data_IF_165948343720
#
_entry.id   IF_165948343720
#
_cell.length_a   1.000
_cell.length_b   1.000
_cell.length_c   1.000
_cell.angle_alpha   90.00
_cell.angle_beta   90.00
_cell.angle_gamma   90.00
#
_symmetry.space_group_name_H-M   'P 1'
#
loop_
_entity.id
_entity.type
_entity.pdbx_description
1 polymer ?
#
# COMPACT_ATOMS: atom_id res chain seq x y z
N UNK A 1 16.21 9.29 26.41
CA UNK A 1 15.17 10.70 26.54
C UNK A 1 14.27 10.37 25.91
N UNK A 2 12.72 10.06 26.83
CA UNK A 2 11.55 9.52 26.43
C UNK A 2 10.88 11.15 25.91
N UNK A 3 11.09 11.22 24.98
CA UNK A 3 9.89 12.28 23.97
C UNK A 3 8.95 12.27 23.93
N UNK A 4 7.65 12.71 24.72
CA UNK A 4 6.59 12.60 25.34
C UNK A 4 5.45 12.15 24.03
N UNK A 5 5.41 10.56 23.95
CA UNK A 5 4.35 10.41 22.72
C UNK A 5 3.02 10.64 23.21
N UNK A 6 2.03 11.17 24.61
CA UNK A 6 0.84 10.95 24.35
C UNK A 6 0.36 12.72 23.85
N UNK A 7 -0.96 12.24 23.05
CA UNK A 7 -1.49 13.85 22.80
C UNK A 7 -1.91 14.56 23.62
N UNK A 8 -2.01 16.25 23.81
CA UNK A 8 -1.74 16.73 24.82
C UNK A 8 -3.21 16.93 24.92
N UNK A 9 -4.47 16.47 23.93
CA UNK A 9 -6.16 17.09 24.35
C UNK A 9 -6.69 16.03 23.97
N UNK A 10 -7.00 14.70 24.81
CA UNK A 10 -8.01 13.85 24.47
C UNK A 10 -9.43 14.60 24.17
N UNK A 11 -9.95 14.05 23.28
CA UNK A 11 -11.27 14.65 22.36
C UNK A 11 -12.31 13.75 22.90
N UNK A 12 -13.68 13.75 22.99
CA UNK A 12 -14.69 13.28 23.63
C UNK A 12 -16.68 13.54 23.02
N UNK A 13 -16.88 12.52 22.57
CA UNK A 13 -18.55 12.81 22.33
C UNK A 13 -19.26 12.37 23.45
N UNK A 14 -20.39 13.13 24.05
CA UNK A 14 -20.95 13.23 24.79
C UNK A 14 -22.29 13.58 24.79
N UNK A 15 -23.36 12.32 24.96
CA UNK A 15 -25.23 12.33 24.24
C UNK A 15 -25.48 12.11 25.85
N UNK A 16 -26.71 13.18 26.03
CA UNK A 16 -27.17 13.01 27.25
C UNK A 16 -26.73 12.83 28.49
N UNK A 17 -25.23 13.84 28.46
CA UNK A 17 -24.66 13.77 29.68
C UNK A 17 -23.51 12.69 29.64
N UNK A 18 -23.99 11.34 29.08
CA UNK A 18 -22.93 10.43 29.25
C UNK A 18 -21.91 10.48 28.26
N UNK A 19 -20.65 9.92 28.67
CA UNK A 19 -19.53 10.20 27.49
C UNK A 19 -19.57 8.88 26.80
N UNK A 20 -19.84 8.78 24.90
CA UNK A 20 -20.10 7.50 24.49
C UNK A 20 -18.62 7.50 23.76
N UNK A 21 -17.59 8.23 23.66
CA UNK A 21 -16.60 8.22 22.96
C UNK A 21 -15.31 9.24 23.16
N UNK A 22 -14.23 8.42 23.82
CA UNK A 22 -13.23 9.22 23.58
C UNK A 22 -12.05 9.12 22.91
N UNK A 23 -10.98 9.64 21.87
CA UNK A 23 -10.46 9.74 21.17
C UNK A 23 -9.31 10.51 20.97
N UNK A 24 -7.84 9.91 20.65
CA UNK A 24 -6.60 11.11 20.92
C UNK A 24 -6.52 11.83 19.41
N UNK A 25 -6.40 13.04 19.00
CA UNK A 25 -6.01 13.45 17.92
C UNK A 25 -4.71 14.37 18.03
N UNK A 26 -3.75 13.79 17.04
CA UNK A 26 -2.30 14.40 16.89
C UNK A 26 -2.89 15.36 15.77
N UNK A 27 -2.07 16.58 16.26
CA UNK A 27 -1.53 17.86 15.29
C UNK A 27 -0.91 17.26 14.00
N UNK A 28 -0.31 16.54 13.87
CA UNK A 28 0.73 15.70 12.92
C UNK A 28 -0.40 15.14 12.15
N UNK A 29 -0.78 15.52 10.89
CA UNK A 29 -1.44 15.45 10.35
C UNK A 29 0.29 14.43 9.09
N UNK A 30 -0.54 12.79 9.61
CA UNK A 30 0.29 11.93 8.57
C UNK A 30 0.28 11.69 7.00
N UNK A 31 1.41 12.02 5.92
CA UNK A 31 0.61 12.25 5.11
C UNK A 31 1.24 10.69 4.70
N UNK A 32 0.33 9.97 3.81
CA UNK A 32 0.51 8.79 3.07
C UNK A 32 1.43 9.25 1.71
N UNK A 33 2.28 7.88 1.39
CA UNK A 33 3.70 8.06 0.65
C UNK A 33 3.33 8.81 -0.56
N UNK A 34 2.13 8.36 -1.18
CA UNK A 34 1.66 8.67 -2.22
C UNK A 34 -0.12 9.05 -2.13
N UNK A 35 -1.03 9.53 -3.63
CA UNK A 35 -1.70 9.60 -2.98
C UNK A 35 -2.85 8.26 -3.58
N UNK A 36 -4.04 8.44 -3.24
CA UNK A 36 -4.60 7.02 -3.09
C UNK A 36 -6.55 7.68 -3.64
N UNK A 37 -7.00 6.23 -4.13
CA UNK A 37 -8.52 6.39 -4.53
C UNK A 37 -9.21 6.16 -3.39
N UNK A 38 -9.75 7.28 -3.01
CA UNK A 38 -10.59 7.43 -1.84
C UNK A 38 -11.80 6.47 -1.96
N UNK A 39 -12.64 6.57 -2.82
CA UNK A 39 -13.72 6.31 -3.37
C UNK A 39 -13.68 4.58 -3.63
N UNK A 40 -12.38 3.99 -3.39
CA UNK A 40 -11.96 2.52 -3.81
C UNK A 40 -11.34 2.18 -2.90
N UNK A 41 -10.98 3.41 -1.85
CA UNK A 41 -10.02 2.55 -0.51
C UNK A 41 -11.36 2.07 0.66
N UNK A 42 -11.18 1.35 1.26
CA UNK A 42 -12.28 1.07 2.12
C UNK A 42 -11.71 0.89 3.92
N UNK A 43 -12.42 0.63 5.00
CA UNK A 43 -11.86 0.14 6.27
C UNK A 43 -12.82 -1.08 6.64
N UNK A 44 -12.45 -1.67 7.69
CA UNK A 44 -13.22 -2.83 8.44
C UNK A 44 -12.53 -2.83 10.02
N UNK A 45 -13.22 -3.43 10.83
CA UNK A 45 -13.18 -3.35 11.85
C UNK A 45 -13.38 -4.60 12.72
N UNK A 46 -12.39 -5.65 12.87
CA UNK A 46 -12.16 -6.94 13.38
C UNK A 46 -11.80 -7.12 14.46
N UNK A 47 -12.15 -7.75 15.13
CA UNK A 47 -11.69 -8.28 16.77
C UNK A 47 -10.47 -6.72 17.56
N UNK A 48 -11.14 -5.87 17.80
CA UNK A 48 -10.94 -4.50 18.26
C UNK A 48 -9.42 -4.21 16.63
N UNK A 49 -9.26 -4.77 16.13
CA UNK A 49 -8.15 -4.23 15.05
C UNK A 49 -8.84 -3.70 13.67
N UNK A 50 -8.52 -2.08 13.73
CA UNK A 50 -8.93 -1.23 12.63
C UNK A 50 -7.86 -1.86 11.19
N UNK A 51 -8.57 -2.42 10.23
CA UNK A 51 -7.99 -2.67 9.24
C UNK A 51 -7.91 -1.81 8.00
N UNK A 52 -6.93 -1.36 7.22
CA UNK A 52 -7.00 -0.31 6.32
C UNK A 52 -6.48 -0.43 5.04
N UNK A 53 -7.99 -0.75 4.32
CA UNK A 53 -7.25 -1.14 2.48
C UNK A 53 -7.58 0.34 1.80
N UNK A 54 -5.94 0.50 1.05
CA UNK A 54 -5.84 1.83 0.53
C UNK A 54 -5.28 1.03 -0.97
N UNK A 55 -5.98 1.59 -2.09
CA UNK A 55 -6.06 1.54 -3.71
C UNK A 55 -5.24 2.79 -3.71
N UNK A 56 -3.83 2.32 -4.40
CA UNK A 56 -3.02 3.36 -4.77
C UNK A 56 -3.48 4.15 -6.06
N UNK A 57 -3.36 5.01 -6.23
CA UNK A 57 -3.72 6.29 -7.41
C UNK A 57 -2.96 5.62 -8.31
N UNK A 58 -1.38 5.48 -8.29
CA UNK A 58 -0.83 5.39 -9.16
C UNK A 58 -0.36 3.67 -9.52
N UNK A 59 -0.73 2.87 -10.04
CA UNK A 59 -0.26 1.50 -9.91
C UNK A 59 1.15 1.07 -10.18
N UNK A 60 1.55 0.48 -9.32
CA UNK A 60 3.52 0.09 -9.38
C UNK A 60 3.82 1.00 -9.17
N UNK A 61 3.57 1.78 -8.16
CA UNK A 61 4.29 2.54 -7.13
C UNK A 61 4.96 1.65 -6.19
N UNK A 62 6.16 1.63 -6.26
CA UNK A 62 6.52 0.83 -5.03
C UNK A 62 6.36 2.21 -3.80
N UNK A 63 6.03 1.92 -2.30
CA UNK A 63 6.03 2.52 -1.45
C UNK A 63 6.71 1.72 -0.15
N UNK A 64 8.01 2.79 0.10
CA UNK A 64 9.01 2.32 1.38
C UNK A 64 8.28 2.19 2.69
N UNK A 65 7.06 2.95 2.49
CA UNK A 65 6.24 2.79 3.89
C UNK A 65 4.91 3.58 3.20
N UNK A 66 3.96 2.58 4.34
CA UNK A 66 2.57 3.56 3.62
C UNK A 66 2.20 4.89 4.30
N UNK A 67 2.98 5.51 5.11
CA UNK A 67 3.16 6.75 5.86
C UNK A 67 4.31 7.51 5.81
N UNK A 68 4.58 8.61 5.05
CA UNK A 68 5.55 9.04 4.80
C UNK A 68 6.67 9.65 5.89
N UNK A 69 7.90 9.24 5.77
CA UNK A 69 8.57 9.76 7.13
C UNK A 69 8.57 8.49 7.97
N UNK A 70 7.82 7.56 8.42
CA UNK A 70 7.59 6.64 9.21
C UNK A 70 8.31 5.16 8.64
N UNK A 71 8.77 4.28 9.57
CA UNK A 71 9.23 2.87 8.91
C UNK A 71 9.77 2.47 8.05
N UNK A 72 10.79 3.31 7.20
CA UNK A 72 11.23 3.52 5.84
C UNK A 72 11.61 2.37 5.73
N UNK A 73 10.99 1.22 4.96
CA UNK A 73 11.87 0.04 4.13
C UNK A 73 13.19 0.24 3.87
N UNK A 74 14.23 -0.90 4.51
CA UNK A 74 15.60 -0.74 4.68
C UNK A 74 16.18 -0.59 2.43
N UNK A 75 17.00 -0.29 2.08
CA UNK A 75 17.27 -0.44 0.73
C UNK A 75 16.86 -1.85 0.01
N UNK A 76 17.09 -3.02 0.55
CA UNK A 76 16.98 -4.29 0.33
C UNK A 76 15.83 -5.01 0.00
N UNK A 77 15.08 -4.39 1.12
CA UNK A 77 13.56 -4.63 1.15
C UNK A 77 12.79 -3.62 0.01
N UNK A 78 13.43 -2.62 0.16
CA UNK A 78 12.32 -1.85 -1.29
C UNK A 78 13.17 -2.78 -2.54
N UNK A 79 14.26 -3.08 -2.81
CA UNK A 79 14.52 -3.58 -4.06
C UNK A 79 13.81 -4.68 -4.01
N UNK A 80 13.33 -5.13 -3.14
CA UNK A 80 12.38 -6.87 -3.07
C UNK A 80 11.36 -6.80 -3.08
N UNK A 81 10.59 -5.37 -2.97
CA UNK A 81 9.46 -4.71 -3.21
C UNK A 81 9.52 -5.11 -4.65
N UNK A 82 10.27 -4.25 -5.39
CA UNK A 82 9.65 -3.60 -6.63
C UNK A 82 10.14 -4.58 -7.21
N UNK A 83 10.99 -5.90 -6.76
CA UNK A 83 11.36 -7.42 -7.76
C UNK A 83 9.59 -7.73 -7.36
N UNK A 84 8.79 -8.38 -6.28
CA UNK A 84 7.62 -8.83 -6.27
C UNK A 84 6.77 -7.90 -7.10
N UNK A 85 6.61 -6.46 -7.42
CA UNK A 85 5.42 -5.40 -8.23
C UNK A 85 5.94 -6.42 -9.91
N UNK A 86 6.61 -5.91 -10.26
CA UNK A 86 7.81 -6.37 -11.57
C UNK A 86 6.51 -7.91 -11.83
N UNK A 87 7.05 -8.72 -10.76
CA UNK A 87 6.99 -10.48 -10.89
C UNK A 87 5.07 -10.36 -11.18
N UNK A 88 4.53 -9.68 -10.15
CA UNK A 88 2.84 -9.46 -9.99
C UNK A 88 2.30 -8.97 -11.91
N UNK A 89 2.92 -7.44 -11.85
CA UNK A 89 2.34 -6.67 -13.37
C UNK A 89 2.84 -7.97 -14.55
N UNK A 90 4.30 -8.75 -14.71
CA UNK A 90 4.27 -9.27 -15.73
C UNK A 90 3.51 -11.11 -15.94
N UNK A 91 3.09 -11.22 -14.54
CA UNK A 91 2.26 -12.73 -14.54
C UNK A 91 0.73 -11.83 -14.93
N UNK A 92 0.45 -10.52 -14.37
CA UNK A 92 -0.77 -10.28 -14.61
C UNK A 92 -1.54 -9.58 -16.34
N UNK A 93 -0.40 -9.23 -17.05
CA UNK A 93 0.05 -8.87 -18.52
C UNK A 93 0.02 -10.40 -19.24
N UNK A 94 0.73 -11.30 -18.42
CA UNK A 94 1.00 -12.40 -19.42
C UNK A 94 -0.28 -13.06 -19.16
N UNK A 95 -1.07 -12.97 -17.95
CA UNK A 95 -2.59 -13.65 -17.94
C UNK A 95 -3.59 -12.72 -18.70
N UNK A 96 -3.42 -12.34 -18.99
CA UNK A 96 -4.34 -10.92 -19.80
C UNK A 96 -4.01 -11.80 -21.40
N UNK A 97 -2.77 -12.35 -21.50
CA UNK A 97 -2.44 -11.99 -22.79
C UNK A 97 -2.79 -13.62 -23.00
N UNK A 98 -2.87 -14.67 -22.15
CA UNK A 98 -3.07 -15.97 -21.76
C UNK A 98 -4.47 -15.97 -21.96
N UNK A 99 -5.48 -15.33 -21.63
CA UNK A 99 -6.71 -15.01 -21.78
C UNK A 99 -7.40 -15.01 -22.97
N UNK A 100 -6.39 -14.47 -23.94
CA UNK A 100 -6.26 -14.15 -25.58
C UNK A 100 -5.64 -15.11 -26.40
N UNK A 101 -5.18 -16.00 -26.14
CA UNK A 101 -4.16 -16.69 -26.81
C UNK A 101 -3.76 -18.53 -25.73
N UNK A 102 -4.46 -19.44 -26.62
CA UNK A 102 -4.31 -20.93 -26.10
C UNK A 102 -2.82 -21.29 -25.53
N UNK A 103 -2.18 -20.54 -24.51
CA UNK A 103 -1.28 -21.26 -24.25
C UNK A 103 -1.76 -21.76 -22.72
N UNK A 104 -1.99 -22.97 -22.39
CA UNK A 104 -2.08 -23.58 -21.20
C UNK A 104 -0.32 -23.99 -20.94
N UNK A 105 0.36 -23.41 -19.79
CA UNK A 105 1.48 -23.85 -19.87
C UNK A 105 2.48 -22.87 -19.15
N UNK A 106 2.53 -22.14 -19.20
CA UNK A 106 3.65 -21.04 -18.65
C UNK A 106 3.58 -21.00 -17.45
N UNK A 107 4.15 -21.14 -16.46
CA UNK A 107 4.10 -21.08 -15.10
C UNK A 107 5.02 -20.05 -14.65
N UNK A 108 4.96 -19.02 -14.03
CA UNK A 108 5.81 -18.25 -13.40
C UNK A 108 5.42 -18.04 -11.98
N UNK A 109 5.09 -19.56 -11.27
CA UNK A 109 5.62 -19.41 -9.81
C UNK A 109 7.09 -19.73 -9.21
N UNK A 110 7.79 -19.85 -10.15
CA UNK A 110 8.99 -20.39 -9.84
C UNK A 110 10.17 -19.20 -10.23
N UNK A 111 9.41 -18.66 -10.72
CA UNK A 111 10.51 -16.65 -11.92
C UNK A 111 10.59 -16.29 -10.90
N UNK A 112 12.18 -15.88 -10.76
CA UNK A 112 13.25 -15.11 -10.04
C UNK A 112 13.56 -14.09 -10.51
N UNK A 113 13.38 -12.65 -10.39
CA UNK A 113 13.68 -11.28 -10.87
C UNK A 113 15.35 -11.15 -10.46
N UNK A 114 16.38 -11.77 -11.68
CA UNK A 114 17.98 -11.40 -10.98
C UNK A 114 18.62 -9.73 -11.90
N UNK A 115 19.78 -9.38 -11.17
CA UNK A 115 20.01 -8.53 -11.26
C UNK A 115 19.18 -6.94 -10.92
N UNK A 116 19.44 -5.75 -11.47
CA UNK A 116 18.93 -4.58 -11.41
C UNK A 116 17.52 -4.81 -11.86
N UNK A 117 16.59 -4.33 -10.97
CA UNK A 117 14.97 -4.37 -10.85
C UNK A 117 14.48 -3.34 -11.37
N UNK A 118 14.08 -3.35 -12.86
CA UNK A 118 13.41 -1.73 -13.65
C UNK A 118 12.66 -0.90 -12.86
N UNK A 119 12.18 0.52 -13.29
CA UNK A 119 10.73 0.17 -13.18
C UNK A 119 9.57 0.02 -12.86
N UNK A 120 9.40 -0.43 -12.30
CA UNK A 120 7.78 -1.13 -12.67
C UNK A 120 6.70 -0.10 -13.16
N UNK A 121 6.75 1.21 -12.99
CA UNK A 121 5.79 2.05 -13.56
C UNK A 121 6.21 2.45 -15.37
N UNK A 122 7.57 1.91 -15.91
CA UNK A 122 7.78 2.64 -17.03
C UNK A 122 8.31 1.41 -17.98
N UNK A 123 8.90 -0.04 -17.30
CA UNK A 123 8.21 -1.29 -17.98
C UNK A 123 7.74 -1.47 -18.83
N UNK A 124 8.32 -2.43 -19.80
CA UNK A 124 7.61 -2.69 -21.20
C UNK A 124 6.21 -1.47 -21.40
N UNK A 125 6.35 -0.25 -21.69
CA UNK A 125 5.43 0.34 -22.14
C UNK A 125 5.06 0.88 -21.38
N UNK A 126 5.20 1.01 -19.79
CA UNK A 126 4.54 1.43 -19.09
C UNK A 126 3.09 0.47 -18.40
N UNK A 127 2.36 1.19 -17.46
CA UNK A 127 0.92 0.95 -16.95
C UNK A 127 0.07 1.56 -17.92
N UNK A 128 -1.00 0.66 -18.90
CA UNK A 128 -2.30 1.08 -18.82
C UNK A 128 -3.07 1.53 -17.70
N UNK A 129 -3.04 3.04 -18.44
CA UNK A 129 -4.25 3.98 -17.28
C UNK A 129 -5.69 3.01 -17.89
N UNK A 130 -6.16 2.58 -16.87
CA UNK A 130 -7.69 2.56 -16.75
C UNK A 130 -8.26 3.74 -16.80
#
# INVERSE_FOLDING_TARGET
MSEKLAPEKRHSFVHNGEKVFEWDQTLDEHYLFCPVKTDSSFWTLEDDIMHITLQKRDKGQTWASPILGQGQLDPYATDLEQKRLMLQRFQEECAIAYHVRENPGFDFSQAQFTGSCPDPRTFMGGIRLD
#
